data_IF_299176793254
#
_entry.id   IF_299176793254
#
_cell.length_a   1.000
_cell.length_b   1.000
_cell.length_c   1.000
_cell.angle_alpha   90.00
_cell.angle_beta   90.00
_cell.angle_gamma   90.00
#
_symmetry.space_group_name_H-M   'P 1'
#
loop_
_entity.id
_entity.type
_entity.pdbx_description
1 polymer ?
#
# COMPACT_ATOMS: atom_id res chain seq x y z
N UNK A 1 -12.01 9.82 -42.30
CA UNK A 1 -11.07 10.98 -41.93
C UNK A 1 -10.11 11.20 -42.29
N UNK A 2 -9.59 10.54 -43.45
CA UNK A 2 -8.13 10.76 -44.03
C UNK A 2 -7.06 10.92 -42.43
N UNK A 3 -7.16 10.59 -41.37
CA UNK A 3 -5.91 10.78 -40.22
C UNK A 3 -5.14 9.19 -40.54
N UNK A 4 -3.75 9.47 -40.28
CA UNK A 4 -3.06 8.36 -40.07
C UNK A 4 -3.36 7.63 -38.95
N UNK A 5 -3.54 6.71 -39.19
CA UNK A 5 -3.98 5.27 -38.01
C UNK A 5 -2.23 5.46 -37.44
N UNK A 6 -2.59 5.78 -35.63
CA UNK A 6 -1.25 5.82 -34.81
C UNK A 6 -0.92 4.57 -34.54
N UNK A 7 0.05 4.36 -34.28
CA UNK A 7 0.74 2.77 -33.55
C UNK A 7 0.49 3.12 -32.12
N UNK A 8 0.09 2.34 -31.20
CA UNK A 8 -0.07 2.03 -30.02
C UNK A 8 1.01 0.53 -29.61
N UNK A 9 1.66 0.74 -28.75
CA UNK A 9 2.84 0.01 -28.36
C UNK A 9 2.54 -0.03 -26.52
N UNK A 10 2.93 -1.24 -25.85
CA UNK A 10 3.40 -2.03 -24.81
C UNK A 10 3.67 -2.48 -24.15
N UNK A 11 3.95 -3.05 -23.03
CA UNK A 11 5.12 -4.30 -22.61
C UNK A 11 6.31 -4.30 -23.50
N UNK A 12 6.75 -5.21 -23.33
CA UNK A 12 8.17 -5.40 -23.96
C UNK A 12 8.32 -4.70 -25.24
N UNK A 13 7.13 -4.63 -26.48
CA UNK A 13 7.49 -3.92 -27.39
C UNK A 13 7.99 -2.56 -27.48
N UNK A 14 7.52 -2.09 -26.01
CA UNK A 14 8.18 -0.85 -25.92
C UNK A 14 10.09 -0.40 -25.23
N UNK A 15 10.02 -1.36 -24.28
CA UNK A 15 10.86 -1.54 -23.38
C UNK A 15 11.16 -2.79 -22.41
N UNK A 16 11.96 -3.52 -22.61
CA UNK A 16 11.87 -4.40 -21.56
C UNK A 16 11.21 -4.70 -20.02
N UNK A 17 10.07 -5.25 -19.92
CA UNK A 17 9.12 -5.25 -18.83
C UNK A 17 9.74 -6.16 -17.86
N UNK A 18 10.42 -6.15 -16.79
CA UNK A 18 10.29 -7.00 -15.89
C UNK A 18 8.94 -8.51 -14.95
N UNK A 19 8.40 -7.68 -14.89
CA UNK A 19 7.37 -7.74 -13.95
C UNK A 19 5.56 -8.10 -15.04
N UNK A 20 4.96 -9.05 -14.55
CA UNK A 20 3.71 -9.42 -15.70
C UNK A 20 2.72 -8.10 -14.95
N UNK A 21 2.28 -7.84 -13.82
CA UNK A 21 1.53 -6.77 -13.33
C UNK A 21 1.90 -5.55 -14.16
N UNK A 22 3.05 -5.06 -14.45
CA UNK A 22 3.44 -3.77 -15.37
C UNK A 22 3.44 -4.14 -16.31
N UNK A 23 3.76 -4.99 -17.40
CA UNK A 23 2.95 -5.03 -18.51
C UNK A 23 1.25 -5.86 -18.60
N UNK A 24 0.71 -5.59 -17.64
CA UNK A 24 -0.74 -5.69 -17.43
C UNK A 24 -1.54 -4.10 -17.46
N UNK A 25 -0.38 -3.66 -16.84
CA UNK A 25 -0.77 -1.96 -16.38
C UNK A 25 -0.47 -1.27 -17.86
N UNK A 26 -0.09 -1.47 -18.28
CA UNK A 26 0.32 -0.44 -19.62
C UNK A 26 -0.11 -0.97 -20.87
N UNK A 27 -1.15 -2.54 -20.66
CA UNK A 27 -1.85 -3.18 -21.23
C UNK A 27 -3.53 -2.16 -21.54
N UNK A 28 -3.19 -2.49 -20.43
CA UNK A 28 -5.01 -1.03 -19.40
C UNK A 28 -4.88 0.20 -20.11
N UNK A 29 -3.56 0.79 -20.01
CA UNK A 29 -3.44 2.59 -20.70
C UNK A 29 -3.66 2.12 -22.15
N UNK A 30 -2.60 1.44 -22.65
CA UNK A 30 -2.84 1.38 -23.92
C UNK A 30 -3.98 1.29 -24.77
N UNK A 31 -4.72 -0.06 -23.97
CA UNK A 31 -6.22 0.08 -24.28
C UNK A 31 -7.52 1.19 -24.16
N UNK A 32 -7.16 2.30 -23.16
CA UNK A 32 -8.09 2.85 -22.80
C UNK A 32 -7.72 4.57 -23.68
N UNK A 33 -6.23 4.84 -24.03
CA UNK A 33 -5.73 5.75 -25.51
C UNK A 33 -6.17 5.38 -27.08
N UNK A 34 -6.33 3.22 -27.23
CA UNK A 34 -7.44 3.15 -28.33
C UNK A 34 -8.34 3.53 -28.30
N UNK A 35 -9.69 3.30 -27.24
CA UNK A 35 -10.77 3.77 -27.16
C UNK A 35 -11.16 4.75 -27.38
N UNK A 36 -10.15 6.13 -26.68
CA UNK A 36 -10.37 7.47 -26.41
C UNK A 36 -10.03 8.00 -28.10
N UNK A 37 -9.05 7.40 -28.96
CA UNK A 37 -8.86 7.49 -30.18
C UNK A 37 -10.19 6.87 -31.10
N UNK A 38 -10.49 6.02 -31.27
CA UNK A 38 -11.72 5.10 -31.67
C UNK A 38 -12.95 6.27 -31.47
N UNK A 39 -12.98 6.79 -30.01
CA UNK A 39 -14.35 7.67 -29.96
C UNK A 39 -14.26 9.15 -30.89
N UNK A 40 -13.33 9.63 -30.34
CA UNK A 40 -12.85 11.17 -30.05
C UNK A 40 -11.68 11.89 -31.28
N UNK A 41 -11.14 10.50 -31.91
CA UNK A 41 -10.15 10.66 -32.42
C UNK A 41 -8.97 11.40 -32.05
N UNK A 42 -9.19 11.29 -30.84
CA UNK A 42 -8.01 12.53 -29.97
C UNK A 42 -7.13 10.95 -28.98
N UNK A 43 -5.88 11.12 -28.57
CA UNK A 43 -5.26 10.14 -27.59
C UNK A 43 -5.32 10.72 -26.39
N UNK A 44 -6.26 9.67 -25.30
CA UNK A 44 -6.66 10.14 -24.26
C UNK A 44 -4.45 10.56 -23.26
N UNK A 45 -4.88 11.58 -22.66
CA UNK A 45 -3.61 12.00 -22.07
C UNK A 45 -3.58 10.59 -21.07
N UNK A 46 -2.24 10.79 -20.86
CA UNK A 46 -0.94 9.80 -20.19
C UNK A 46 -1.49 10.02 -18.44
N UNK A 47 -2.30 9.42 -17.58
CA UNK A 47 -2.07 9.70 -16.46
C UNK A 47 -1.07 10.39 -15.80
N UNK A 48 -1.10 11.45 -14.92
CA UNK A 48 0.30 11.92 -14.27
C UNK A 48 0.68 10.80 -13.42
N UNK A 49 2.32 10.38 -13.68
CA UNK A 49 3.26 9.43 -13.05
C UNK A 49 3.02 10.25 -10.89
N UNK A 50 2.30 9.46 -10.45
CA UNK A 50 2.45 9.92 -8.78
C UNK A 50 3.79 10.09 -8.75
N UNK A 51 3.40 11.74 -8.64
CA UNK A 51 5.23 12.85 -8.00
C UNK A 51 5.86 12.43 -6.83
N UNK A 52 5.30 11.11 -5.67
CA UNK A 52 6.05 10.42 -4.91
C UNK A 52 6.07 9.15 -5.25
N UNK A 53 6.55 8.05 -5.63
CA UNK A 53 6.72 6.85 -5.00
C UNK A 53 7.67 6.20 -4.04
N UNK A 54 6.91 5.54 -3.28
CA UNK A 54 8.08 4.36 -2.17
C UNK A 54 8.20 3.03 -2.17
N UNK A 55 8.86 2.81 -2.08
CA UNK A 55 9.61 1.68 -2.81
C UNK A 55 10.06 0.54 -1.07
N UNK A 56 9.36 -0.21 -0.78
CA UNK A 56 10.04 -1.17 0.15
C UNK A 56 10.86 -2.38 -0.30
N UNK A 57 12.07 -2.19 0.17
CA UNK A 57 12.85 -3.15 -0.42
C UNK A 57 12.87 -4.84 -0.40
N UNK A 58 13.60 -5.64 -0.59
CA UNK A 58 13.76 -6.94 -0.30
C UNK A 58 12.86 -7.36 1.16
N UNK A 59 11.53 -7.68 1.97
CA UNK A 59 11.13 -8.47 2.43
C UNK A 59 11.33 -9.63 3.14
N UNK A 60 12.06 -9.73 4.11
CA UNK A 60 11.92 -11.34 4.96
C UNK A 60 10.96 -12.06 4.58
N UNK A 61 11.10 -13.15 4.64
CA UNK A 61 9.71 -14.08 4.42
C UNK A 61 8.85 -14.24 5.64
N UNK A 62 8.88 -13.94 6.60
CA UNK A 62 8.40 -13.71 8.19
C UNK A 62 7.05 -12.32 7.64
N UNK A 63 8.00 -11.24 7.39
CA UNK A 63 7.53 -9.81 6.81
C UNK A 63 6.27 -10.04 6.40
N UNK A 64 6.51 -10.53 4.55
CA UNK A 64 5.39 -10.88 3.95
C UNK A 64 4.22 -11.83 4.20
N UNK A 65 4.52 -12.72 5.04
CA UNK A 65 3.58 -13.73 5.81
C UNK A 65 2.66 -13.00 6.40
N UNK A 66 2.99 -12.29 7.35
CA UNK A 66 2.67 -11.22 8.16
C UNK A 66 1.44 -9.88 7.51
N UNK A 67 2.54 -9.73 6.66
CA UNK A 67 1.41 -8.88 5.53
C UNK A 67 0.32 -9.38 4.33
N UNK A 68 0.74 -10.79 4.51
CA UNK A 68 -0.22 -11.50 3.61
C UNK A 68 -1.91 -11.56 4.04
N UNK A 69 -2.84 -11.41 3.21
CA UNK A 69 -4.16 -11.37 2.96
C UNK A 69 -4.62 -12.19 4.17
N UNK A 70 -5.39 -12.50 5.10
CA UNK A 70 -6.08 -13.68 6.07
C UNK A 70 -6.34 -14.59 4.49
N UNK A 71 -7.43 -13.47 3.65
CA UNK A 71 -7.93 -14.55 2.57
C UNK A 71 -7.15 -15.89 1.63
N UNK A 72 -5.52 -15.33 2.12
CA UNK A 72 -4.66 -15.99 1.35
C UNK A 72 -3.57 -16.80 2.18
N UNK A 73 -4.12 -16.83 3.34
CA UNK A 73 -3.04 -17.83 4.17
C UNK A 73 -3.84 -19.21 3.90
N UNK A 74 -5.09 -19.40 3.62
CA UNK A 74 -5.25 -21.11 3.67
C UNK A 74 -5.51 -21.33 2.14
N UNK A 75 -5.28 -20.40 1.30
CA UNK A 75 -5.38 -20.90 -0.18
C UNK A 75 -4.77 -21.71 -0.73
N UNK A 76 -4.40 -22.69 -1.19
CA UNK A 76 -3.29 -23.24 -2.32
C UNK A 76 -3.67 -22.52 -3.73
N UNK A 77 -2.41 -21.79 -3.59
CA UNK A 77 -2.25 -21.49 -5.20
C UNK A 77 -2.68 -21.88 -6.17
N UNK A 78 -4.15 -21.96 -6.90
CA UNK A 78 -4.83 -22.37 -8.03
C UNK A 78 -3.36 -21.93 -9.42
N UNK A 79 -2.82 -23.36 -10.14
CA UNK A 79 -2.70 -23.04 -11.27
C UNK A 79 -3.54 -22.66 -12.19
N UNK A 80 -3.52 -21.38 -12.68
CA UNK A 80 -4.55 -20.83 -13.57
C UNK A 80 -3.60 -21.45 -15.03
N UNK A 81 -4.66 -21.54 -15.99
CA UNK A 81 -4.00 -21.81 -17.11
C UNK A 81 -5.26 -20.97 -18.29
N UNK A 82 -4.94 -20.76 -19.60
CA UNK A 82 -5.48 -20.00 -20.13
C UNK A 82 -7.13 -20.09 -20.59
N UNK A 83 -7.59 -21.11 -20.07
CA UNK A 83 -8.79 -21.64 -20.37
C UNK A 83 -9.56 -21.81 -19.08
N UNK A 84 -8.81 -20.64 -18.20
CA UNK A 84 -9.62 -20.73 -16.59
C UNK A 84 -10.78 -19.64 -16.56
N UNK A 85 -12.00 -20.04 -16.42
CA UNK A 85 -12.94 -19.08 -16.46
C UNK A 85 -13.02 -17.93 -15.49
N UNK A 86 -13.66 -16.52 -16.12
CA UNK A 86 -13.34 -15.44 -16.04
C UNK A 86 -13.42 -15.00 -14.84
N UNK A 87 -14.05 -15.74 -13.78
CA UNK A 87 -14.63 -15.84 -12.46
C UNK A 87 -14.02 -16.29 -11.48
N UNK A 88 -13.07 -17.35 -12.22
CA UNK A 88 -12.38 -18.09 -11.57
C UNK A 88 -10.83 -16.84 -11.53
N UNK A 89 -10.27 -16.39 -12.40
CA UNK A 89 -9.26 -15.50 -12.76
C UNK A 89 -9.20 -14.14 -11.63
N UNK A 90 -10.67 -13.75 -11.75
CA UNK A 90 -11.22 -12.80 -11.13
C UNK A 90 -10.82 -12.74 -9.74
N UNK A 91 -11.39 -14.41 -9.35
CA UNK A 91 -10.96 -14.15 -7.49
C UNK A 91 -9.88 -14.49 -7.01
N UNK A 92 -8.81 -15.37 -8.19
CA UNK A 92 -7.73 -15.28 -7.98
C UNK A 92 -6.65 -14.11 -7.92
N UNK A 93 -7.37 -13.15 -8.78
CA UNK A 93 -6.77 -11.92 -8.84
C UNK A 93 -7.05 -10.62 -7.25
N UNK A 94 -8.46 -10.90 -6.48
CA UNK A 94 -8.54 -10.29 -5.84
C UNK A 94 -8.06 -10.89 -4.47
N UNK A 95 -7.57 -12.42 -4.88
CA UNK A 95 -6.72 -12.73 -3.48
C UNK A 95 -5.38 -12.18 -3.51
N UNK A 96 -5.04 -12.26 -4.33
CA UNK A 96 -3.28 -11.22 -4.49
C UNK A 96 -3.55 -9.98 -4.29
N UNK A 97 -2.04 -9.04 -4.13
CA UNK A 97 -1.65 -7.85 -3.96
C UNK A 97 -2.33 -7.20 -2.91
N UNK A 98 -3.30 -7.38 -1.92
CA UNK A 98 -3.67 -6.91 -0.81
C UNK A 98 -2.76 -6.19 0.23
N UNK A 99 -1.26 -6.59 0.05
CA UNK A 99 -0.73 -6.61 0.52
C UNK A 99 0.33 -4.92 0.65
N UNK A 100 -0.45 -3.99 0.17
CA UNK A 100 -0.80 -2.66 -0.36
C UNK A 100 -0.92 -1.78 1.12
N UNK A 101 -0.18 -0.68 1.08
CA UNK A 101 -0.52 0.24 2.03
C UNK A 101 -1.86 0.32 2.27
N UNK A 102 -2.19 0.41 3.05
CA UNK A 102 -3.66 0.81 3.84
C UNK A 102 -3.67 2.80 3.52
N UNK A 103 -2.69 3.06 3.64
CA UNK A 103 -2.73 4.64 3.00
C UNK A 103 -2.51 4.89 1.77
N UNK A 104 -2.48 4.07 0.92
CA UNK A 104 -1.77 4.37 -0.33
C UNK A 104 -2.17 5.90 -1.39
N UNK A 105 -3.53 6.02 -0.71
CA UNK A 105 -4.23 7.07 -1.17
C UNK A 105 -4.52 8.59 -0.67
N UNK A 106 -4.44 8.42 0.48
CA UNK A 106 -4.36 9.63 1.71
C UNK A 106 -3.20 9.76 2.37
N UNK A 107 -1.77 9.21 2.09
CA UNK A 107 -0.44 9.44 2.54
C UNK A 107 -0.08 10.81 2.73
N UNK A 108 -0.04 11.67 4.13
CA UNK A 108 0.58 12.98 3.98
C UNK A 108 1.55 13.08 3.94
N UNK A 109 2.50 12.17 4.22
CA UNK A 109 3.73 12.35 3.70
C UNK A 109 3.85 12.59 2.00
N UNK A 110 3.27 11.90 1.16
CA UNK A 110 3.59 11.49 -0.33
C UNK A 110 3.22 12.76 -0.79
N UNK A 111 1.51 13.35 -0.30
CA UNK A 111 1.16 14.29 -0.81
C UNK A 111 2.44 15.89 -0.16
N UNK A 112 3.50 15.99 0.45
CA UNK A 112 3.91 16.63 1.09
C UNK A 112 5.48 17.04 0.12
N UNK A 113 5.49 15.38 0.24
CA UNK A 113 6.82 15.54 -0.87
C UNK A 113 6.52 15.57 -2.23
N UNK A 114 5.23 15.52 -2.79
CA UNK A 114 5.10 16.05 -4.15
C UNK A 114 4.79 17.92 -4.27
N UNK A 115 4.40 18.07 -3.27
CA UNK A 115 3.88 19.26 -3.48
C UNK A 115 5.26 20.10 -3.22
N UNK A 116 6.09 19.50 -2.77
CA UNK A 116 7.60 20.03 -2.47
C UNK A 116 8.33 19.16 -3.69
N UNK A 117 8.10 18.79 -4.20
CA UNK A 117 9.03 18.44 -5.42
C UNK A 117 10.44 17.37 -5.04
N UNK A 118 9.89 16.70 -3.95
CA UNK A 118 11.20 15.93 -2.78
C UNK A 118 11.04 15.06 -3.61
N UNK A 119 12.71 14.04 -3.89
CA UNK A 119 12.79 13.35 -4.75
C UNK A 119 12.92 11.77 -3.86
N UNK A 120 12.05 11.01 -4.71
CA UNK A 120 12.67 9.77 -3.79
C UNK A 120 13.91 9.62 -3.92
N UNK A 121 14.60 9.49 -2.76
CA UNK A 121 15.73 9.02 -2.24
C UNK A 121 16.13 7.79 -1.38
N UNK A 122 16.92 6.97 -1.90
CA UNK A 122 16.94 5.43 -1.43
C UNK A 122 18.08 5.98 -0.87
N UNK A 123 18.11 6.47 0.30
CA UNK A 123 19.30 6.94 1.09
C UNK A 123 20.04 5.93 2.18
N UNK A 124 20.45 5.83 3.13
CA UNK A 124 21.24 4.81 4.45
C UNK A 124 20.05 4.54 5.08
N UNK A 125 18.91 3.31 4.98
CA UNK A 125 18.25 3.09 5.74
C UNK A 125 18.81 2.41 6.87
N UNK A 126 18.07 3.17 8.26
CA UNK A 126 18.31 2.43 9.55
C UNK A 126 17.45 0.99 9.13
N UNK A 127 18.25 0.05 9.53
CA UNK A 127 17.35 -1.25 9.68
C UNK A 127 15.68 -0.73 10.38
N UNK A 128 14.50 -1.02 10.00
CA UNK A 128 13.29 -0.96 10.37
C UNK A 128 12.90 -2.77 10.79
N UNK A 129 11.95 -2.58 11.57
CA UNK A 129 10.97 -3.64 11.66
C UNK A 129 10.06 -3.81 10.81
N UNK A 130 10.20 -4.64 9.70
CA UNK A 130 9.39 -5.06 8.65
C UNK A 130 8.37 -5.87 9.23
N UNK A 131 7.22 -6.12 8.24
CA UNK A 131 5.83 -6.54 8.41
C UNK A 131 4.80 -5.46 9.00
N UNK A 132 3.57 -6.68 9.14
CA UNK A 132 2.59 -5.80 10.00
C UNK A 132 2.09 -6.79 10.96
N UNK A 133 1.81 -6.02 12.19
CA UNK A 133 1.19 -6.43 13.27
C UNK A 133 -0.54 -6.38 13.50
N UNK A 134 -1.05 -7.23 13.65
CA UNK A 134 -2.85 -7.42 13.28
C UNK A 134 -3.14 -7.23 15.34
N UNK A 135 -3.79 -5.68 15.17
CA UNK A 135 -4.39 -5.51 16.91
C UNK A 135 -5.61 -6.50 17.43
N UNK A 136 -6.09 -7.07 16.06
CA UNK A 136 -7.32 -7.75 16.50
C UNK A 136 -8.61 -6.88 16.67
N UNK A 137 -8.28 -5.46 16.64
CA UNK A 137 -9.63 -4.53 16.61
C UNK A 137 -9.68 -3.71 15.53
N UNK A 138 -9.98 -4.45 14.30
CA UNK A 138 -9.52 -3.42 12.89
C UNK A 138 -8.58 -2.95 12.63
N UNK A 139 -7.39 -2.38 13.17
CA UNK A 139 -6.13 -1.69 12.46
C UNK A 139 -5.17 -2.42 12.82
N UNK A 140 -3.87 -2.11 11.75
CA UNK A 140 -2.86 -2.86 11.65
C UNK A 140 -1.70 -1.75 12.13
N UNK A 141 -0.46 -1.94 12.54
CA UNK A 141 0.61 -1.69 12.72
C UNK A 141 1.52 -1.79 11.52
N UNK A 142 2.18 -1.19 10.62
CA UNK A 142 3.60 -1.13 10.21
C UNK A 142 4.28 -0.38 10.49
N UNK A 143 5.74 -0.96 11.69
CA UNK A 143 6.81 -0.22 11.98
C UNK A 143 7.60 0.56 11.16
N UNK A 144 8.18 0.17 9.65
CA UNK A 144 8.74 0.77 8.69
C UNK A 144 8.08 1.85 8.45
N UNK A 145 6.73 2.11 8.04
CA UNK A 145 6.11 3.41 8.03
C UNK A 145 6.45 4.54 8.69
N UNK A 146 6.48 4.11 10.07
CA UNK A 146 6.61 4.93 10.99
C UNK A 146 7.65 6.26 11.04
N UNK A 147 7.39 7.52 10.76
CA UNK A 147 8.31 8.90 10.85
C UNK A 147 8.49 9.40 12.44
N UNK A 148 8.04 8.34 13.25
CA UNK A 148 8.04 9.09 15.06
C UNK A 148 7.84 10.22 14.97
N UNK A 149 6.58 10.82 14.20
CA UNK A 149 5.67 12.29 14.32
C UNK A 149 5.09 12.34 16.08
N UNK A 150 5.07 11.29 16.69
CA UNK A 150 4.39 11.27 18.14
C UNK A 150 2.55 11.41 18.25
N UNK A 151 2.39 11.68 17.08
CA UNK A 151 0.59 12.09 16.96
C UNK A 151 -0.03 11.00 17.80
N UNK A 152 0.25 9.99 17.13
CA UNK A 152 -0.40 8.56 17.89
C UNK A 152 0.06 8.69 19.53
N UNK A 153 0.85 9.11 20.10
CA UNK A 153 1.09 9.17 21.58
C UNK A 153 0.59 10.72 22.06
N UNK A 154 0.25 11.42 21.49
CA UNK A 154 -0.15 12.59 22.12
C UNK A 154 -1.73 12.52 21.72
N UNK A 155 -2.35 11.68 20.98
CA UNK A 155 -3.76 11.06 20.92
C UNK A 155 -4.02 10.41 21.97
N UNK A 156 -3.28 9.06 22.51
CA UNK A 156 -2.95 8.69 23.86
C UNK A 156 -3.45 9.59 25.10
N UNK A 157 -3.03 10.60 24.74
CA UNK A 157 -2.88 11.88 26.34
C UNK A 157 -4.31 12.35 25.70
N UNK A 158 -4.96 12.84 24.49
CA UNK A 158 -5.87 13.46 24.30
C UNK A 158 -6.88 12.67 24.93
N UNK A 159 -6.88 11.73 24.64
CA UNK A 159 -8.12 10.43 25.03
C UNK A 159 -8.00 9.90 26.74
N UNK A 160 -7.06 10.58 27.24
CA UNK A 160 -6.91 9.93 28.33
C UNK A 160 -6.93 8.82 28.82
N UNK A 161 -6.16 8.04 27.51
CA UNK A 161 -6.32 6.35 27.57
C UNK A 161 -5.82 6.14 29.03
N UNK A 162 -6.31 4.90 29.74
CA UNK A 162 -5.55 4.00 30.40
C UNK A 162 -4.56 3.05 30.17
N UNK A 163 -4.27 2.97 28.57
CA UNK A 163 -3.40 2.19 28.17
C UNK A 163 -3.06 3.03 26.94
N UNK A 164 -1.91 3.62 26.40
CA UNK A 164 -1.55 4.49 25.47
C UNK A 164 -0.32 4.10 24.92
N UNK A 165 -0.17 4.53 23.31
CA UNK A 165 0.70 4.16 22.68
C UNK A 165 1.71 5.03 23.61
N UNK A 166 3.19 4.37 23.47
CA UNK A 166 4.43 5.22 23.71
C UNK A 166 5.54 4.91 22.89
N UNK A 167 6.39 5.67 22.91
CA UNK A 167 7.67 5.85 22.22
C UNK A 167 9.13 4.63 23.44
N UNK A 168 9.58 3.73 22.23
CA UNK A 168 10.34 3.04 22.88
C UNK A 168 11.68 3.00 22.23
N UNK A 169 13.25 3.11 22.71
CA UNK A 169 14.28 3.40 22.48
C UNK A 169 14.69 4.78 22.07
N UNK A 170 15.93 4.60 21.51
CA UNK A 170 16.22 6.61 21.38
C UNK A 170 16.91 6.41 20.39
N UNK A 171 17.53 7.88 19.89
CA UNK A 171 18.01 7.96 17.86
C UNK A 171 17.33 7.60 16.84
N UNK A 172 18.13 6.57 16.06
CA UNK A 172 17.42 5.69 15.44
C UNK A 172 16.51 4.37 15.84
N UNK A 173 16.52 4.32 16.84
CA UNK A 173 16.06 2.41 17.09
C UNK A 173 14.60 3.25 17.60
N UNK A 174 14.07 4.50 17.73
CA UNK A 174 12.93 5.16 18.00
C UNK A 174 11.65 4.34 17.07
N UNK A 175 11.18 3.63 18.15
CA UNK A 175 9.46 2.59 17.36
C UNK A 175 8.43 3.09 18.45
N UNK A 176 7.23 3.52 17.69
CA UNK A 176 5.92 3.11 18.62
C UNK A 176 5.50 2.13 19.02
N UNK A 177 5.00 1.66 20.69
CA UNK A 177 4.43 0.44 21.01
C UNK A 177 3.71 0.61 22.08
N UNK A 178 2.88 -0.50 22.39
CA UNK A 178 2.34 -0.34 23.38
C UNK A 178 3.24 -0.20 24.80
N UNK A 179 2.61 0.04 25.81
CA UNK A 179 3.61 0.24 27.25
C UNK A 179 4.23 -0.92 27.89
N UNK A 180 5.55 -0.88 28.43
CA UNK A 180 6.52 -2.10 28.15
C UNK A 180 5.45 -3.31 29.66
N UNK A 181 5.61 -4.21 28.88
CA UNK A 181 4.78 -5.60 29.38
C UNK A 181 2.92 -5.84 28.83
N UNK A 182 2.85 -4.77 28.13
CA UNK A 182 1.59 -5.18 26.65
C UNK A 182 2.11 -5.08 25.54
N UNK A 183 0.83 -5.53 25.21
CA UNK A 183 0.52 -6.00 23.83
C UNK A 183 -0.30 -5.01 22.75
N UNK A 184 -0.53 -5.31 21.88
CA UNK A 184 -1.25 -3.98 20.77
C UNK A 184 -2.51 -4.65 21.05
N UNK A 185 -3.13 -5.89 20.83
CA UNK A 185 -4.39 -6.18 21.57
C UNK A 185 -5.08 -5.11 22.86
N UNK A 186 -4.53 -5.26 23.86
CA UNK A 186 -4.78 -4.59 24.92
C UNK A 186 -5.12 -2.91 25.01
N UNK A 187 -4.49 -2.93 23.65
CA UNK A 187 -5.12 -1.53 23.65
C UNK A 187 -6.55 -1.29 23.63
N UNK A 188 -6.87 0.07 24.06
CA UNK A 188 -8.46 0.46 23.58
C UNK A 188 -8.50 0.81 22.22
N UNK A 189 -9.59 -0.38 21.69
CA UNK A 189 -10.16 -0.33 20.38
C UNK A 189 -10.48 1.22 19.87
N UNK A 190 -11.01 2.53 20.75
CA UNK A 190 -10.87 3.91 20.32
C UNK A 190 -9.93 4.41 19.78
N UNK A 191 -9.00 3.78 20.77
CA UNK A 191 -7.44 4.85 20.58
C UNK A 191 -6.46 4.44 19.88
N UNK A 192 -7.16 3.13 19.26
CA UNK A 192 -6.22 2.64 17.49
C UNK A 192 -7.18 2.90 16.87
N UNK A 193 -8.15 2.92 16.77
CA UNK A 193 -9.01 3.95 15.42
C UNK A 193 -8.80 5.31 15.57
N UNK A 194 -8.71 6.10 16.36
CA UNK A 194 -8.34 7.70 16.43
C UNK A 194 -7.13 7.57 16.03
N UNK A 195 -5.72 6.84 16.68
CA UNK A 195 -4.65 6.91 15.95
C UNK A 195 -4.33 6.90 14.48
N UNK A 196 -5.27 5.31 14.13
CA UNK A 196 -5.31 5.27 12.60
C UNK A 196 -5.79 6.50 12.01
N UNK A 197 -6.50 7.33 12.23
CA UNK A 197 -7.54 8.34 11.58
C UNK A 197 -6.41 9.35 11.39
N UNK A 198 -5.99 9.38 12.47
CA UNK A 198 -5.00 10.80 12.74
C UNK A 198 -2.95 10.37 12.16
N UNK A 199 -2.92 9.24 12.11
CA UNK A 199 -1.86 8.90 11.46
C UNK A 199 -1.22 9.52 9.94
N UNK A 200 -0.17 10.23 9.89
CA UNK A 200 -0.18 11.00 8.47
C UNK A 200 0.78 10.20 7.49
N UNK A 201 0.96 8.43 7.68
CA UNK A 201 1.46 7.69 6.84
C UNK A 201 0.48 6.70 6.70
N UNK A 202 1.08 5.08 6.39
CA UNK A 202 0.08 4.35 6.63
C UNK A 202 1.06 2.89 7.95
N UNK A 203 1.77 3.84 8.84
CA UNK A 203 2.04 3.49 9.88
C UNK A 203 0.90 2.36 11.20
N UNK A 204 0.48 3.71 11.23
CA UNK A 204 -1.41 3.30 11.86
C UNK A 204 -2.23 3.10 10.62
N UNK A 205 -2.90 2.06 10.47
CA UNK A 205 -4.21 2.40 9.59
C UNK A 205 -5.29 1.15 9.71
N UNK A 206 -6.71 2.04 9.54
CA UNK A 206 -7.75 0.42 9.92
C UNK A 206 -7.45 -0.28 8.49
N UNK A 207 -7.81 -1.83 8.58
CA UNK A 207 -7.52 -2.59 8.20
C UNK A 207 -8.43 -2.52 6.96
N UNK A 208 -8.24 -3.08 5.60
CA UNK A 208 -8.97 -2.72 4.54
C UNK A 208 -9.99 -4.02 4.76
N UNK A 209 -11.71 -3.37 4.82
CA UNK A 209 -12.21 -3.98 4.30
C UNK A 209 -12.67 -4.92 3.32
N UNK A 210 -12.92 -6.56 3.74
CA UNK A 210 -12.96 -7.88 2.64
C UNK A 210 -13.86 -6.89 1.63
N UNK A 211 -14.86 -6.28 1.43
CA UNK A 211 -15.55 -5.89 0.61
C UNK A 211 -15.39 -4.86 -0.76
N UNK A 212 -14.26 -4.22 -0.19
CA UNK A 212 -13.69 -2.67 -1.39
C UNK A 212 -12.93 -3.07 -1.89
N UNK A 213 -12.42 -4.63 -2.39
CA UNK A 213 -11.68 -4.96 -3.35
C UNK A 213 -12.26 -4.62 -4.54
N UNK A 214 -12.02 -3.82 -5.84
CA UNK A 214 -12.18 -3.30 -6.76
C UNK A 214 -12.96 -4.84 -7.56
#
# INVERSE_FOLDING_TARGET
NGRPFPVFAAGAATHPVRMAVIANAQGRLTAEKVDAWLREGATAETPPVPAFRSHAGALPPAALASMANPLCRDATRQTLTDTAPPGTLVREALRCLQCTCAKADDCRLREICAAEELPSTHGRHAERPAGRIHTGHGVVIEPAKCIACGICVRRSQVLQAPLGIAFHGRGYDVRIGPPAGHTWQELPANLLHDAASCCPTGAIATEMPESSAP
#
